data_IF_975494243437
#
_entry.id   IF_975494243437
#
_cell.length_a   1.000
_cell.length_b   1.000
_cell.length_c   1.000
_cell.angle_alpha   90.00
_cell.angle_beta   90.00
_cell.angle_gamma   90.00
#
_symmetry.space_group_name_H-M   'P 1'
#
loop_
_entity.id
_entity.type
_entity.pdbx_description
1 polymer ?
#
# COMPACT_ATOMS: atom_id res chain seq x y z
N UNK A 1 -3.55 5.42 43.97
CA UNK A 1 -4.30 4.33 43.67
C UNK A 1 -5.98 4.52 43.49
N UNK A 2 -6.73 5.05 44.29
CA UNK A 2 -8.25 5.22 44.21
C UNK A 2 -8.27 6.23 43.22
N UNK A 3 -7.88 7.04 42.43
CA UNK A 3 -7.81 8.19 41.43
C UNK A 3 -7.67 7.28 40.40
N UNK A 4 -6.65 6.60 40.18
CA UNK A 4 -6.38 5.66 38.97
C UNK A 4 -7.42 5.07 38.66
N UNK A 5 -8.12 4.19 39.62
CA UNK A 5 -9.24 3.24 39.34
C UNK A 5 -10.42 3.85 39.16
N UNK A 6 -10.76 5.26 39.57
CA UNK A 6 -11.78 5.77 38.66
C UNK A 6 -11.81 6.30 37.60
N UNK A 7 -10.50 6.19 37.35
CA UNK A 7 -9.94 6.98 35.90
C UNK A 7 -9.92 6.27 34.79
N UNK A 8 -9.78 4.51 35.06
CA UNK A 8 -9.93 3.22 34.37
C UNK A 8 -11.09 3.10 34.60
N UNK A 9 -11.67 3.25 35.32
CA UNK A 9 -13.52 2.80 35.70
C UNK A 9 -14.20 3.46 34.17
N UNK A 10 -13.92 4.62 34.15
CA UNK A 10 -14.79 5.66 33.23
C UNK A 10 -14.27 5.22 31.84
N UNK A 11 -13.42 4.19 31.10
CA UNK A 11 -12.34 3.52 30.15
C UNK A 11 -13.45 2.23 29.86
N UNK A 12 -13.38 2.31 28.42
CA UNK A 12 -14.73 1.64 27.88
C UNK A 12 -13.61 0.56 27.25
N UNK A 13 -12.53 0.01 28.49
CA UNK A 13 -11.37 -0.94 28.20
C UNK A 13 -11.85 -2.36 29.04
N UNK A 14 -11.49 -3.51 28.56
CA UNK A 14 -11.84 -4.71 29.29
C UNK A 14 -11.37 -5.16 30.57
N UNK A 15 -12.10 -5.62 31.69
CA UNK A 15 -11.67 -5.38 32.87
C UNK A 15 -10.02 -6.06 33.42
N UNK A 16 -9.28 -7.39 32.30
CA UNK A 16 -8.42 -7.76 32.55
C UNK A 16 -7.27 -6.57 32.38
N UNK A 17 -7.33 -5.85 31.34
CA UNK A 17 -6.60 -4.96 30.89
C UNK A 17 -5.53 -4.14 32.55
N UNK A 18 -7.59 -3.11 33.16
CA UNK A 18 -7.86 -2.56 33.90
C UNK A 18 -6.76 -2.97 35.50
N UNK A 19 -6.90 -4.24 35.77
CA UNK A 19 -6.33 -5.08 36.65
C UNK A 19 -4.96 -5.42 36.56
N UNK A 20 -4.87 -5.69 35.34
CA UNK A 20 -2.98 -5.46 34.66
C UNK A 20 -2.54 -4.68 34.86
N UNK A 21 -2.82 -3.26 34.35
CA UNK A 21 -2.58 -1.77 35.06
C UNK A 21 -2.44 -1.43 36.22
N UNK A 22 -3.33 -1.94 37.10
CA UNK A 22 -3.02 -1.68 38.69
C UNK A 22 -2.15 -2.56 39.10
N UNK A 23 -1.89 -3.51 39.07
CA UNK A 23 -0.98 -4.78 39.30
C UNK A 23 0.40 -4.30 38.96
N UNK A 24 0.55 -3.96 37.92
CA UNK A 24 1.82 -2.99 37.16
C UNK A 24 2.23 -2.08 38.20
N UNK A 25 1.44 -1.21 38.04
CA UNK A 25 1.91 -0.31 39.01
C UNK A 25 2.34 -0.19 40.70
N UNK A 26 1.63 -1.68 40.98
CA UNK A 26 1.95 -2.14 42.56
C UNK A 26 2.89 -2.68 42.41
N UNK A 27 3.39 -3.26 41.24
CA UNK A 27 4.55 -3.41 41.85
C UNK A 27 6.00 -2.98 40.80
N UNK A 28 5.61 -1.59 41.05
CA UNK A 28 7.02 -0.47 41.11
C UNK A 28 7.15 -0.51 39.72
N UNK A 29 6.37 -1.16 38.50
CA UNK A 29 6.94 -0.68 37.12
C UNK A 29 6.31 1.31 37.04
N UNK A 30 7.04 1.54 35.92
CA UNK A 30 6.93 2.88 36.37
C UNK A 30 5.70 3.79 35.17
N UNK A 31 5.25 4.21 35.24
CA UNK A 31 3.72 4.67 34.73
C UNK A 31 3.83 4.80 33.54
N UNK A 32 4.82 5.15 32.60
CA UNK A 32 5.04 5.53 31.17
C UNK A 32 5.29 4.05 30.51
N UNK A 33 5.62 3.21 31.41
CA UNK A 33 6.03 1.55 30.48
C UNK A 33 4.94 0.71 31.24
N UNK A 34 3.72 0.99 32.24
CA UNK A 34 3.18 0.65 32.17
C UNK A 34 1.38 1.52 31.50
N UNK A 35 1.63 2.74 30.93
CA UNK A 35 1.01 3.18 30.04
C UNK A 35 1.13 2.52 28.60
N UNK A 36 1.83 1.87 28.28
CA UNK A 36 2.86 1.74 27.25
C UNK A 36 2.29 -0.01 26.71
N UNK A 37 2.21 -0.45 28.38
CA UNK A 37 1.77 -1.80 27.82
C UNK A 37 0.34 -2.35 28.12
N UNK A 38 -0.44 -0.85 28.69
CA UNK A 38 -2.25 -0.69 28.34
C UNK A 38 -2.41 -0.52 26.95
N UNK A 39 -1.93 0.75 26.22
CA UNK A 39 -2.03 1.17 25.01
C UNK A 39 -1.76 -0.13 23.96
N UNK A 40 -0.64 -1.05 24.08
CA UNK A 40 -0.40 -2.19 23.21
C UNK A 40 -1.37 -3.07 23.36
N UNK A 41 -1.55 -3.68 24.77
CA UNK A 41 -3.17 -4.43 24.70
C UNK A 41 -4.39 -3.79 24.72
N UNK A 42 -4.56 -2.69 24.79
CA UNK A 42 -5.71 -2.65 24.09
C UNK A 42 -5.62 -2.53 22.27
N UNK A 43 -4.71 -2.00 21.60
CA UNK A 43 -4.62 -2.31 20.34
C UNK A 43 -4.17 -3.51 19.53
N UNK A 44 -3.93 -4.66 20.77
CA UNK A 44 -3.96 -6.00 20.19
C UNK A 44 -5.11 -6.57 20.26
N UNK A 45 -5.66 -6.18 21.23
CA UNK A 45 -7.17 -6.53 21.33
C UNK A 45 -8.37 -6.14 20.24
N UNK A 46 -8.29 -5.20 20.02
CA UNK A 46 -8.81 -4.21 18.97
C UNK A 46 -8.29 -5.17 17.45
N UNK A 47 -7.07 -5.41 17.40
CA UNK A 47 -6.38 -6.63 16.20
C UNK A 47 -7.21 -7.67 16.18
N UNK A 48 -7.02 -8.61 17.31
CA UNK A 48 -7.85 -10.10 17.37
C UNK A 48 -9.09 -9.77 17.22
N UNK A 49 -9.98 -8.73 17.87
CA UNK A 49 -11.65 -8.53 17.03
C UNK A 49 -11.46 -8.45 15.65
N UNK A 50 -11.10 -7.48 15.53
CA UNK A 50 -10.94 -7.14 13.86
C UNK A 50 -10.44 -8.40 13.33
N UNK A 51 -9.29 -9.47 13.15
CA UNK A 51 -9.08 -10.21 12.45
C UNK A 51 -10.15 -11.70 12.37
N UNK A 52 -11.18 -11.65 13.80
CA UNK A 52 -11.98 -12.43 14.22
C UNK A 52 -13.33 -12.03 13.17
N UNK A 53 -13.75 -10.85 13.00
CA UNK A 53 -14.33 -10.27 12.13
C UNK A 53 -14.53 -10.29 10.79
N UNK A 54 -13.48 -9.97 10.41
CA UNK A 54 -13.03 -9.53 8.59
C UNK A 54 -11.81 -10.93 8.24
N UNK A 55 -12.69 -12.21 8.31
CA UNK A 55 -11.57 -12.88 8.10
C UNK A 55 -10.55 -12.32 6.48
N UNK A 56 -10.04 -13.36 6.34
CA UNK A 56 -8.67 -13.71 5.33
C UNK A 56 -9.80 -14.51 4.11
N UNK A 57 -9.84 -13.70 2.96
CA UNK A 57 -10.80 -14.65 1.58
C UNK A 57 -9.70 -15.48 1.03
N UNK A 58 -10.32 -16.88 0.76
CA UNK A 58 -9.62 -17.71 0.08
C UNK A 58 -9.05 -17.48 -1.41
N UNK A 59 -7.38 -17.86 -1.78
CA UNK A 59 -6.64 -17.17 -2.58
C UNK A 59 -7.21 -18.37 -3.71
N UNK A 60 -7.64 -17.32 -5.04
CA UNK A 60 -8.06 -18.04 -6.13
C UNK A 60 -7.08 -18.68 -6.39
N UNK A 61 -8.01 -19.89 -6.93
CA UNK A 61 -6.93 -21.13 -7.72
C UNK A 61 -6.14 -20.53 -9.52
N UNK A 62 -6.51 -19.71 -10.08
CA UNK A 62 -6.24 -19.44 -11.30
C UNK A 62 -5.03 -17.55 -10.73
N UNK A 63 -4.61 -17.90 -10.04
CA UNK A 63 -3.57 -17.28 -9.42
C UNK A 63 -2.13 -17.64 -9.94
N UNK A 64 -1.37 -16.86 -10.49
CA UNK A 64 0.52 -17.16 -10.18
C UNK A 64 1.02 -17.14 -8.96
N UNK A 65 2.04 -17.28 -8.74
CA UNK A 65 2.86 -17.36 -7.44
C UNK A 65 3.23 -15.88 -7.16
N UNK A 66 3.26 -15.31 -8.36
CA UNK A 66 3.49 -13.72 -7.95
C UNK A 66 2.04 -13.06 -7.59
N UNK A 67 1.42 -13.23 -8.23
CA UNK A 67 -0.52 -12.91 -8.25
C UNK A 67 -1.52 -13.16 -6.48
N UNK A 68 -0.60 -14.21 -6.19
CA UNK A 68 -0.60 -15.37 -4.52
C UNK A 68 -0.20 -15.01 -3.90
N UNK A 69 0.99 -14.51 -3.38
CA UNK A 69 1.96 -14.01 -2.80
C UNK A 69 1.25 -11.97 -2.61
N UNK A 70 1.28 -11.15 -3.95
CA UNK A 70 0.75 -9.63 -3.51
C UNK A 70 -1.04 -9.54 -2.79
N UNK A 71 -1.56 -10.83 -3.45
CA UNK A 71 -3.23 -11.31 -2.83
C UNK A 71 -2.61 -11.18 -1.35
N UNK A 72 -1.69 -12.34 -0.88
CA UNK A 72 -1.43 -12.62 0.38
C UNK A 72 -0.57 -11.37 1.46
N UNK A 73 -0.22 -10.45 0.70
CA UNK A 73 0.30 -9.23 0.90
C UNK A 73 -0.90 -8.01 1.17
N UNK A 74 -1.43 -7.81 0.60
CA UNK A 74 -2.95 -6.67 0.16
C UNK A 74 -3.76 -7.58 1.42
N UNK A 75 -4.19 -8.82 1.96
CA UNK A 75 -4.90 -9.38 3.00
C UNK A 75 -4.60 -9.68 4.11
N UNK A 76 -2.72 -9.24 4.75
CA UNK A 76 -2.27 -9.08 6.09
C UNK A 76 -2.89 -8.48 6.77
N UNK A 77 -2.98 -8.73 7.78
CA UNK A 77 -3.56 -7.89 8.75
C UNK A 77 -1.90 -7.50 9.47
N UNK A 78 -1.91 -5.97 9.38
CA UNK A 78 -1.09 -5.47 10.29
C UNK A 78 -1.32 -4.61 11.39
N UNK A 79 -1.99 -4.98 11.75
CA UNK A 79 -2.70 -4.66 13.65
C UNK A 79 -4.00 -3.70 13.36
N UNK A 80 -4.29 -3.03 14.52
CA UNK A 80 -4.81 -2.13 15.05
C UNK A 80 -4.13 -1.23 16.13
N UNK A 81 -3.66 0.14 15.77
CA UNK A 81 -3.65 1.04 16.64
C UNK A 81 -4.56 2.07 17.21
N UNK A 82 -4.67 2.23 18.69
CA UNK A 82 -5.27 3.25 19.19
C UNK A 82 -5.17 4.55 18.68
N UNK A 83 -3.99 4.85 18.08
CA UNK A 83 -3.53 6.47 17.88
C UNK A 83 -3.55 6.41 16.29
N UNK A 84 -3.98 5.18 15.49
CA UNK A 84 -3.97 5.36 14.06
C UNK A 84 -5.36 6.02 13.82
N UNK A 85 -5.92 6.42 12.38
CA UNK A 85 -7.22 7.06 12.65
C UNK A 85 -8.21 5.99 11.59
N UNK A 86 -8.08 4.40 11.86
CA UNK A 86 -8.43 3.24 11.20
C UNK A 86 -9.57 2.91 11.92
N UNK A 87 -9.89 3.55 13.10
CA UNK A 87 -11.31 3.68 13.87
C UNK A 87 -12.33 4.99 13.11
N UNK A 88 -12.01 5.48 12.19
CA UNK A 88 -13.18 6.18 11.73
C UNK A 88 -13.05 5.88 10.04
N UNK A 89 -11.40 5.74 9.43
CA UNK A 89 -11.59 5.36 7.96
C UNK A 89 -11.80 3.77 7.13
N UNK A 90 -11.34 2.88 8.52
CA UNK A 90 -11.25 1.48 8.46
C UNK A 90 -9.45 1.47 7.99
N UNK A 91 -9.02 0.55 8.01
CA UNK A 91 -7.61 -0.37 7.66
C UNK A 91 -7.46 -0.23 6.23
N UNK A 92 -6.30 -0.61 5.52
CA UNK A 92 -6.12 -0.94 4.06
C UNK A 92 -6.54 -2.55 4.00
N UNK A 93 -6.01 -3.22 5.18
CA UNK A 93 -6.22 -4.88 5.11
C UNK A 93 -8.02 -5.18 5.38
N UNK A 94 -8.18 -4.61 5.87
CA UNK A 94 -9.89 -4.96 6.29
C UNK A 94 -10.88 -4.57 4.94
N UNK A 95 -10.03 -3.44 4.30
CA UNK A 95 -10.91 -2.73 3.05
C UNK A 95 -10.74 -4.11 1.56
N UNK A 96 -9.40 -4.37 2.20
CA UNK A 96 -8.58 -5.28 1.05
C UNK A 96 -9.59 -6.69 1.23
N UNK A 97 -9.76 -7.15 2.31
CA UNK A 97 -10.38 -9.05 2.78
C UNK A 97 -11.56 -8.78 1.97
N UNK A 98 -12.15 -7.26 1.62
CA UNK A 98 -13.52 -7.60 1.23
C UNK A 98 -13.68 -7.88 -0.48
N UNK A 99 -12.41 -7.21 -0.89
CA UNK A 99 -11.90 -7.60 -2.46
C UNK A 99 -11.21 -9.38 -2.15
N UNK A 100 -12.60 -10.19 -3.08
CA UNK A 100 -12.07 -11.78 -2.92
C UNK A 100 -11.12 -12.39 -4.02
N UNK A 101 -11.07 -11.48 -5.38
CA UNK A 101 -10.31 -11.37 -6.12
C UNK A 101 -9.76 -10.26 -6.83
N UNK A 102 -8.81 -10.17 -6.86
CA UNK A 102 -8.12 -8.34 -7.09
C UNK A 102 -8.13 -8.46 -8.75
N UNK A 103 -7.78 -9.86 -9.44
CA UNK A 103 -8.06 -9.34 -11.17
C UNK A 103 -9.18 -9.40 -11.47
N UNK A 104 -10.37 -8.94 -10.76
CA UNK A 104 -11.62 -8.82 -11.02
C UNK A 104 -11.76 -7.25 -10.78
N UNK A 105 -10.86 -6.92 -10.13
CA UNK A 105 -11.10 -5.10 -10.48
C UNK A 105 -10.26 -4.39 -11.22
N UNK A 106 -11.07 -3.37 -11.53
CA UNK A 106 -10.37 -2.31 -12.42
C UNK A 106 -9.03 -2.19 -12.13
N UNK A 107 -7.86 -1.89 -13.12
CA UNK A 107 -6.10 -1.50 -12.73
C UNK A 107 -6.52 -0.13 -12.24
N UNK A 108 -7.34 0.92 -12.81
CA UNK A 108 -7.34 2.44 -12.93
C UNK A 108 -8.66 2.62 -12.36
N UNK A 109 -8.75 3.08 -10.81
CA UNK A 109 -9.99 4.21 -10.69
C UNK A 109 -10.20 5.32 -11.34
N UNK A 110 -10.94 5.82 -11.69
CA UNK A 110 -11.21 7.45 -12.23
C UNK A 110 -12.44 8.13 -11.56
N UNK A 111 -12.34 8.98 -11.37
CA UNK A 111 -12.92 10.00 -9.95
C UNK A 111 -12.76 11.49 -11.16
N UNK A 112 -13.92 11.58 -11.64
CA UNK A 112 -13.90 13.13 -12.41
C UNK A 112 -15.07 13.91 -11.48
N UNK A 113 -14.95 15.24 -11.27
CA UNK A 113 -15.59 15.92 -10.59
C UNK A 113 -16.47 17.02 -11.65
N UNK A 114 -17.41 17.87 -11.12
CA UNK A 114 -18.24 18.53 -11.64
C UNK A 114 -17.34 19.76 -12.55
N UNK A 115 -16.46 20.55 -11.88
CA UNK A 115 -15.78 21.07 -12.26
C UNK A 115 -14.76 20.94 -13.09
N UNK A 116 -14.79 19.62 -13.40
CA UNK A 116 -13.30 18.71 -14.18
C UNK A 116 -12.56 18.53 -13.75
N UNK A 117 -12.20 18.56 -12.31
CA UNK A 117 -10.86 17.98 -11.40
C UNK A 117 -10.98 15.89 -11.99
N UNK A 118 -9.57 15.68 -12.11
CA UNK A 118 -9.50 13.99 -12.17
C UNK A 118 -8.88 13.49 -11.32
N UNK A 119 -9.44 12.54 -10.24
CA UNK A 119 -8.44 12.02 -9.49
C UNK A 119 -8.57 10.89 -9.83
N UNK A 120 -7.27 9.89 -9.85
CA UNK A 120 -6.87 8.28 -10.75
C UNK A 120 -6.17 7.58 -9.43
N UNK A 121 -6.39 6.34 -9.31
CA UNK A 121 -5.71 5.73 -8.54
C UNK A 121 -5.91 4.29 -9.09
N UNK A 122 -4.25 4.04 -9.13
CA UNK A 122 -4.35 2.67 -9.84
C UNK A 122 -3.62 1.78 -8.95
N UNK A 123 -4.77 0.97 -9.65
CA UNK A 123 -4.55 -0.76 -8.05
C UNK A 123 -2.83 -1.51 -7.96
N UNK A 124 -2.77 -1.14 -7.05
CA UNK A 124 -1.41 -1.63 -6.30
C UNK A 124 -1.12 -3.43 -6.97
N UNK A 125 -2.26 -4.22 -6.44
CA UNK A 125 -2.03 -5.54 -7.27
C UNK A 125 -2.23 -5.64 -8.98
N UNK A 126 -2.68 -4.90 -9.45
CA UNK A 126 -2.49 -4.87 -11.00
C UNK A 126 -1.04 -4.13 -11.80
N UNK A 127 -0.23 -3.21 -10.46
CA UNK A 127 0.51 -2.57 -10.78
C UNK A 127 1.96 -3.53 -10.73
N UNK A 128 1.30 -4.04 -9.29
CA UNK A 128 2.52 -5.28 -8.76
C UNK A 128 2.63 -6.32 -9.67
N UNK A 129 1.61 -6.85 -9.98
CA UNK A 129 1.96 -7.92 -10.70
C UNK A 129 2.12 -8.12 -12.40
N UNK A 130 2.56 -6.82 -13.08
CA UNK A 130 3.02 -6.13 -13.99
C UNK A 130 4.23 -6.20 -14.25
N UNK A 131 4.55 -6.07 -13.19
CA UNK A 131 6.38 -5.69 -13.23
C UNK A 131 7.02 -6.34 -12.32
N UNK A 132 6.51 -7.29 -11.52
CA UNK A 132 7.27 -8.09 -10.62
C UNK A 132 6.78 -9.85 -10.76
N UNK A 133 8.05 -10.43 -10.46
CA UNK A 133 8.29 -11.80 -10.34
C UNK A 133 8.87 -12.30 -9.88
N UNK A 134 8.05 -13.52 -9.03
CA UNK A 134 8.86 -14.67 -8.01
C UNK A 134 9.72 -15.74 -8.66
N UNK A 135 10.69 -15.48 -8.98
CA UNK A 135 11.68 -16.18 -9.37
C UNK A 135 12.37 -17.18 -8.50
N UNK A 136 13.47 -17.88 -8.38
CA UNK A 136 14.25 -18.49 -7.90
C UNK A 136 15.53 -17.92 -6.69
N UNK A 137 15.71 -17.04 -7.45
CA UNK A 137 16.79 -16.33 -6.44
C UNK A 137 16.00 -14.95 -5.37
N UNK A 138 15.01 -14.35 -5.89
CA UNK A 138 13.87 -14.02 -5.00
C UNK A 138 13.77 -14.89 -3.70
N UNK A 139 12.79 -16.06 -4.34
CA UNK A 139 12.82 -17.11 -2.91
C UNK A 139 13.47 -17.45 -1.92
N UNK A 140 15.27 -17.66 -2.75
CA UNK A 140 15.88 -17.70 -1.92
C UNK A 140 16.48 -16.66 -1.30
N UNK A 141 16.35 -15.64 -1.40
CA UNK A 141 16.45 -14.15 -0.67
C UNK A 141 16.05 -14.19 0.66
N UNK A 142 14.43 -14.12 0.19
CA UNK A 142 13.20 -14.30 1.26
C UNK A 142 13.45 -15.09 2.27
N UNK A 143 13.76 -16.22 2.00
CA UNK A 143 13.68 -17.32 2.71
C UNK A 143 15.15 -17.06 3.68
N UNK A 144 16.47 -16.83 3.11
CA UNK A 144 17.48 -16.38 3.61
C UNK A 144 17.66 -14.64 4.89
N UNK A 145 16.48 -14.27 4.26
CA UNK A 145 15.66 -13.15 5.11
C UNK A 145 14.75 -13.36 6.18
N UNK A 146 14.48 -14.02 6.21
CA UNK A 146 13.21 -14.92 7.96
C UNK A 146 14.47 -15.05 8.56
N UNK A 147 15.49 -16.38 8.37
CA UNK A 147 16.08 -16.88 9.08
C UNK A 147 17.11 -15.46 9.53
N UNK A 148 17.38 -14.81 8.99
CA UNK A 148 18.20 -13.16 9.20
C UNK A 148 17.41 -12.68 10.50
N UNK A 149 16.71 -12.25 10.38
CA UNK A 149 15.44 -11.91 11.08
C UNK A 149 14.55 -12.46 12.23
N UNK A 150 14.79 -13.91 12.36
CA UNK A 150 14.95 -14.36 13.54
C UNK A 150 15.52 -14.58 14.58
N UNK A 151 16.89 -14.08 14.35
CA UNK A 151 18.47 -13.90 15.01
C UNK A 151 17.78 -13.29 16.58
N UNK A 152 18.01 -13.79 17.32
CA UNK A 152 17.86 -12.71 18.70
C UNK A 152 18.33 -11.30 18.41
N UNK A 153 19.12 -11.22 17.77
CA UNK A 153 20.20 -9.68 17.77
C UNK A 153 18.84 -8.90 17.40
N UNK A 154 17.89 -9.00 16.04
CA UNK A 154 17.35 -8.78 15.16
C UNK A 154 15.40 -8.61 15.42
N UNK A 155 15.47 -9.57 16.43
CA UNK A 155 14.31 -9.56 17.16
C UNK A 155 13.07 -7.99 17.45
N UNK A 156 14.51 -7.10 17.99
CA UNK A 156 13.77 -6.13 18.36
C UNK A 156 13.81 -4.87 17.26
N UNK A 157 14.38 -5.27 16.04
CA UNK A 157 14.36 -4.62 14.76
C UNK A 157 12.77 -4.03 14.09
N UNK A 158 12.28 -3.41 13.96
CA UNK A 158 11.42 -2.82 13.05
C UNK A 158 11.38 -3.91 11.64
N UNK A 159 10.54 -4.12 10.76
CA UNK A 159 10.68 -4.89 9.32
C UNK A 159 11.45 -3.78 8.46
N UNK A 160 11.32 -2.97 8.49
CA UNK A 160 12.31 -2.20 7.84
C UNK A 160 13.25 -2.26 8.44
N UNK A 161 14.08 -1.86 9.65
CA UNK A 161 14.93 -2.28 10.29
C UNK A 161 15.61 -3.66 9.38
N UNK A 162 15.28 -4.56 9.95
CA UNK A 162 15.66 -5.86 9.22
C UNK A 162 15.95 -5.66 8.12
N UNK A 163 15.46 -5.09 7.26
CA UNK A 163 15.51 -5.13 5.51
C UNK A 163 16.65 -4.00 5.17
N UNK A 164 17.01 -3.33 5.91
CA UNK A 164 18.56 -1.79 5.76
C UNK A 164 19.52 -3.17 6.78
N UNK A 165 19.09 -3.69 7.67
CA UNK A 165 20.66 -4.61 8.33
C UNK A 165 20.87 -5.97 7.39
N UNK A 166 20.01 -6.28 6.58
CA UNK A 166 19.63 -7.14 5.86
C UNK A 166 20.47 -7.36 4.66
N UNK A 167 20.51 -5.69 3.91
CA UNK A 167 20.59 -5.28 2.47
C UNK A 167 22.56 -5.02 2.88
N UNK A 168 22.86 -4.31 4.18
CA UNK A 168 23.84 -4.28 4.33
C UNK A 168 24.63 -5.69 4.58
N UNK A 169 24.23 -6.22 6.01
CA UNK A 169 25.57 -7.38 6.05
C UNK A 169 25.12 -8.85 4.89
N UNK A 170 24.23 -8.62 4.75
CA UNK A 170 24.54 -10.03 3.92
C UNK A 170 24.29 -9.55 2.44
N UNK A 171 23.45 -8.83 1.68
CA UNK A 171 23.13 -8.79 0.36
C UNK A 171 24.49 -7.89 -0.28
N UNK A 172 25.27 -6.48 0.59
CA UNK A 172 26.06 -6.20 -0.13
C UNK A 172 27.77 -6.52 0.71
N UNK A 173 27.60 -6.63 2.03
CA UNK A 173 28.86 -7.56 2.39
C UNK A 173 29.50 -8.86 2.12
N UNK A 174 27.94 -9.64 2.05
CA UNK A 174 28.45 -11.26 1.43
C UNK A 174 28.20 -11.50 -0.07
N UNK A 175 27.33 -10.90 -0.41
CA UNK A 175 26.93 -11.13 -1.81
C UNK A 175 27.27 -10.03 -2.74
N UNK A 176 27.86 -8.98 -2.38
CA UNK A 176 28.57 -7.77 -2.96
C UNK A 176 27.72 -7.22 -3.89
N UNK A 177 26.35 -7.31 -3.84
CA UNK A 177 25.46 -6.60 -4.38
C UNK A 177 25.23 -5.00 -4.00
N UNK A 178 25.14 -4.58 -5.47
CA UNK A 178 24.63 -3.23 -5.38
C UNK A 178 23.26 -3.22 -4.70
N UNK A 179 23.51 -1.69 -3.51
CA UNK A 179 22.15 -1.81 -2.63
C UNK A 179 21.85 -0.39 -2.99
N UNK A 180 20.51 0.15 -3.24
CA UNK A 180 20.03 1.35 -3.28
C UNK A 180 19.37 1.25 -2.23
N UNK A 181 18.91 2.98 -1.60
CA UNK A 181 18.43 3.42 -0.61
C UNK A 181 16.75 2.74 -0.65
N UNK A 182 16.22 2.53 1.15
CA UNK A 182 14.84 2.60 0.87
C UNK A 182 14.06 4.01 0.54
N UNK A 183 12.68 3.18 -0.45
CA UNK A 183 12.38 4.36 -0.51
C UNK A 183 10.65 3.74 -0.56
N UNK A 184 10.05 4.76 -0.27
CA UNK A 184 8.52 5.15 0.48
C UNK A 184 7.78 6.03 -0.90
N UNK A 185 6.39 5.44 -1.44
CA UNK A 185 5.77 6.19 -2.42
C UNK A 185 4.83 7.21 -1.70
N UNK A 186 4.57 7.39 -0.17
CA UNK A 186 4.01 8.54 -0.24
C UNK A 186 4.75 9.42 0.00
N UNK A 187 6.58 9.77 -0.35
CA UNK A 187 7.38 10.74 -0.11
C UNK A 187 7.32 11.32 -1.69
N UNK A 188 6.37 10.96 -2.52
CA UNK A 188 6.72 11.80 -3.82
C UNK A 188 4.83 11.32 -4.13
N UNK A 189 5.03 12.23 -5.50
CA UNK A 189 3.70 12.07 -6.19
C UNK A 189 3.25 10.64 -7.22
N UNK A 190 2.39 9.84 -7.29
CA UNK A 190 2.06 9.13 -7.77
C UNK A 190 0.70 8.38 -7.85
N UNK A 191 0.06 7.29 -8.92
CA UNK A 191 -0.95 7.09 -8.99
C UNK A 191 -1.69 6.04 -7.81
N UNK A 192 -0.73 5.01 -7.36
CA UNK A 192 -0.90 3.70 -6.48
C UNK A 192 -1.84 4.09 -5.60
N UNK A 193 -2.88 3.13 -5.72
CA UNK A 193 -4.35 3.00 -4.35
C UNK A 193 -3.98 3.09 -2.93
N UNK A 194 -2.31 2.54 -2.62
CA UNK A 194 -1.80 2.42 -1.31
C UNK A 194 -0.37 2.87 -1.53
N UNK A 195 0.19 2.63 -0.26
CA UNK A 195 1.68 3.33 -0.47
C UNK A 195 2.50 2.11 -0.17
N UNK A 196 3.56 2.32 -0.71
CA UNK A 196 4.36 1.22 -1.10
C UNK A 196 5.95 1.60 -0.18
N UNK A 197 6.55 0.51 0.67
CA UNK A 197 8.11 0.47 1.07
C UNK A 197 8.50 -0.33 0.44
N UNK A 198 10.27 0.10 -0.45
CA UNK A 198 11.22 -0.67 -0.91
C UNK A 198 12.24 -0.38 -0.50
N UNK A 199 13.23 -1.42 -0.89
CA UNK A 199 14.56 -1.50 -1.30
C UNK A 199 15.10 -1.94 -2.36
N UNK A 200 15.68 -1.37 -3.37
CA UNK A 200 16.18 -2.03 -4.92
C UNK A 200 17.71 -2.80 -4.32
N UNK A 201 18.24 -3.42 -5.71
CA UNK A 201 19.40 -3.76 -5.31
C UNK A 201 19.04 -4.86 -6.16
N UNK A 202 20.88 -4.36 -7.29
CA UNK A 202 21.32 -5.61 -8.35
C UNK A 202 22.10 -6.79 -7.98
N UNK A 203 21.73 -7.50 -8.37
CA UNK A 203 22.29 -9.16 -8.16
C UNK A 203 23.63 -8.85 -9.03
N UNK A 204 24.72 -9.75 -9.13
CA UNK A 204 25.99 -10.16 -9.85
C UNK A 204 25.87 -9.98 -11.62
N UNK A 205 24.14 -10.11 -12.09
CA UNK A 205 23.95 -10.20 -13.80
C UNK A 205 23.49 -8.81 -14.30
N UNK A 206 23.46 -7.32 -13.34
CA UNK A 206 22.66 -6.28 -13.37
C UNK A 206 21.24 -7.11 -13.09
N UNK A 207 20.48 -8.04 -12.95
CA UNK A 207 19.40 -8.25 -12.75
C UNK A 207 18.49 -7.05 -11.33
N UNK A 208 17.33 -6.40 -11.40
CA UNK A 208 16.99 -5.58 -10.36
C UNK A 208 15.91 -6.66 -9.55
N UNK A 209 16.16 -6.29 -7.99
CA UNK A 209 15.46 -6.72 -7.66
C UNK A 209 14.76 -6.19 -6.24
N UNK A 210 14.15 -6.30 -5.39
CA UNK A 210 13.14 -5.15 -4.52
C UNK A 210 13.18 -6.28 -3.17
N UNK A 211 12.97 -5.61 -1.99
CA UNK A 211 12.37 -5.99 -1.31
C UNK A 211 11.66 -5.21 -0.89
N UNK A 212 10.28 -5.48 -0.81
CA UNK A 212 8.76 -4.88 -0.77
C UNK A 212 7.87 -5.62 0.68
N UNK A 213 7.21 -4.06 1.31
CA UNK A 213 6.47 -3.69 1.43
C UNK A 213 5.12 -3.26 1.24
N UNK A 214 3.61 -3.55 1.97
CA UNK A 214 2.35 -2.93 1.10
C UNK A 214 2.03 -2.23 2.64
N UNK A 215 1.36 -1.08 2.79
CA UNK A 215 0.95 -0.22 3.62
C UNK A 215 -0.75 -0.91 3.30
N UNK A 216 -0.66 -1.36 4.48
CA UNK A 216 -1.76 -1.83 4.66
C UNK A 216 -3.07 -1.88 6.40
N UNK A 217 -2.12 -0.48 7.07
CA UNK A 217 -2.59 0.12 8.14
C UNK A 217 -3.20 1.43 7.95
N UNK A 218 -3.71 2.09 8.40
CA UNK A 218 -4.14 3.74 8.50
C UNK A 218 -3.06 5.05 9.02
N UNK A 219 -2.10 4.62 9.31
CA UNK A 219 -0.69 5.59 9.48
C UNK A 219 0.45 5.24 8.83
N UNK A 220 0.48 6.04 7.94
CA UNK A 220 2.28 5.77 7.35
C UNK A 220 2.96 5.55 8.03
N UNK A 221 3.35 6.15 9.04
CA UNK A 221 4.32 5.16 9.94
C UNK A 221 4.64 3.92 10.70
N UNK A 222 3.73 3.51 10.41
CA UNK A 222 3.52 1.87 10.74
C UNK A 222 2.04 1.27 9.92
N UNK A 223 1.95 -0.06 10.61
CA UNK A 223 1.15 -0.89 9.51
C UNK A 223 1.53 -1.41 8.35
N UNK A 224 2.45 -1.85 7.46
CA UNK A 224 3.51 -2.55 6.51
C UNK A 224 3.43 -4.13 6.76
N UNK A 225 3.01 -4.38 5.55
CA UNK A 225 2.91 -6.30 5.67
C UNK A 225 4.93 -6.85 6.12
N UNK A 226 4.62 -7.69 6.22
CA UNK A 226 6.03 -8.80 6.13
C UNK A 226 6.81 -8.27 5.26
N UNK A 227 8.01 -8.42 4.88
CA UNK A 227 8.60 -7.86 3.22
C UNK A 227 8.70 -9.29 2.90
N UNK A 228 8.34 -9.03 1.26
CA UNK A 228 8.52 -10.02 0.30
C UNK A 228 9.99 -9.25 -0.85
N UNK A 229 10.21 -10.89 -1.29
CA UNK A 229 11.08 -10.27 -2.59
C UNK A 229 10.78 -10.94 -3.65
N UNK A 230 11.17 -9.86 -4.63
CA UNK A 230 10.81 -10.30 -6.09
C UNK A 230 11.79 -9.68 -6.94
N UNK A 231 11.99 -9.92 -8.07
CA UNK A 231 12.87 -9.53 -9.31
C UNK A 231 11.91 -8.70 -9.95
N UNK A 232 12.28 -7.27 -10.23
CA UNK A 232 11.62 -6.33 -11.08
C UNK A 232 11.61 -6.51 -13.03
N UNK A 233 11.03 -6.19 -13.21
CA UNK A 233 10.94 -7.27 -15.37
C UNK A 233 11.52 -6.31 -15.53
N UNK A 234 10.83 -4.88 -15.72
CA UNK A 234 11.36 -3.79 -16.33
C UNK A 234 11.68 -2.62 -15.60
N UNK A 235 13.11 -2.17 -15.37
CA UNK A 235 13.62 -1.35 -14.34
C UNK A 235 12.62 0.03 -14.58
N UNK A 236 13.12 0.40 -15.82
CA UNK A 236 12.22 1.72 -16.03
C UNK A 236 10.96 2.30 -16.14
N UNK A 237 10.10 1.20 -16.73
CA UNK A 237 8.70 1.17 -16.56
C UNK A 237 8.41 0.66 -15.17
N UNK A 238 9.23 0.22 -14.02
CA UNK A 238 8.56 0.28 -12.95
C UNK A 238 8.19 1.19 -11.61
N UNK A 239 8.93 2.30 -12.81
CA UNK A 239 9.26 3.45 -12.13
C UNK A 239 7.87 4.58 -12.84
N UNK A 240 8.07 4.28 -14.12
CA UNK A 240 7.32 5.37 -15.03
C UNK A 240 5.75 4.91 -14.58
N UNK A 241 5.29 3.49 -14.48
CA UNK A 241 3.84 3.18 -14.74
C UNK A 241 3.81 4.08 -13.38
N UNK A 242 4.33 4.53 -12.03
CA UNK A 242 3.61 4.67 -10.70
C UNK A 242 3.07 5.85 -10.83
N UNK A 243 3.57 6.84 -12.11
CA UNK A 243 2.84 8.59 -12.25
C UNK A 243 2.61 8.64 -13.96
N UNK A 244 2.56 7.21 -14.56
CA UNK A 244 2.07 7.83 -16.12
C UNK A 244 0.50 6.92 -16.38
N UNK A 245 -0.46 7.88 -16.86
CA UNK A 245 -1.60 7.52 -17.35
C UNK A 245 -2.01 8.29 -18.27
N UNK A 246 -3.05 7.51 -19.62
CA UNK A 246 -3.38 8.02 -20.70
C UNK A 246 -4.54 8.37 -20.61
N UNK A 247 -5.66 9.14 -21.19
CA UNK A 247 -6.69 9.36 -21.55
C UNK A 247 -7.15 9.49 -23.25
N UNK A 248 -7.91 9.01 -23.66
CA UNK A 248 -8.47 8.89 -25.01
C UNK A 248 -9.77 8.56 -25.41
N UNK A 249 -10.17 9.62 -26.96
CA UNK A 249 -11.46 8.79 -27.19
C UNK A 249 -10.98 8.74 -28.85
N UNK A 250 -11.77 8.32 -29.80
CA UNK A 250 -11.26 8.14 -31.28
C UNK A 250 -10.50 9.64 -32.11
N UNK A 251 -10.90 10.86 -31.14
CA UNK A 251 -10.70 11.96 -32.14
C UNK A 251 -8.93 12.42 -31.19
N UNK A 252 -9.11 11.96 -29.64
CA UNK A 252 -8.02 12.62 -29.38
C UNK A 252 -7.28 11.74 -28.18
N UNK A 253 -6.03 11.66 -28.16
CA UNK A 253 -5.46 10.79 -26.82
C UNK A 253 -4.37 12.29 -26.48
N UNK A 254 -4.48 12.08 -24.85
CA UNK A 254 -3.65 12.48 -24.07
C UNK A 254 -2.98 11.38 -23.21
N UNK A 255 -1.94 12.27 -22.80
CA UNK A 255 -0.84 11.11 -21.22
C UNK A 255 -0.22 12.52 -20.34
N UNK A 256 -0.41 12.18 -19.01
CA UNK A 256 0.24 12.21 -17.82
C UNK A 256 1.34 11.61 -17.26
N UNK A 257 2.77 12.12 -17.53
CA UNK A 257 3.95 11.50 -16.53
C UNK A 257 4.08 11.98 -14.98
N UNK A 258 3.41 12.84 -15.11
CA UNK A 258 3.08 13.41 -13.50
C UNK A 258 2.05 13.11 -12.69
N UNK A 259 1.35 11.69 -12.58
CA UNK A 259 -0.12 11.70 -11.70
C UNK A 259 -1.19 11.63 -12.01
N UNK A 260 -1.74 12.86 -13.36
CA UNK A 260 -2.19 13.57 -13.84
C UNK A 260 -2.49 15.13 -13.40
N UNK A 261 -1.49 15.82 -13.17
CA UNK A 261 -1.16 17.18 -12.71
C UNK A 261 -1.26 17.45 -13.96
N UNK A 262 -0.59 17.42 -15.08
CA UNK A 262 -0.39 18.22 -16.24
C UNK A 262 -0.86 16.98 -17.33
N UNK A 263 -0.77 17.38 -18.30
CA UNK A 263 -1.69 16.65 -19.37
C UNK A 263 -1.42 17.12 -20.66
N UNK A 264 -1.02 16.34 -21.54
CA UNK A 264 -0.29 16.48 -22.82
C UNK A 264 -0.94 16.27 -24.38
N UNK A 265 -0.77 16.63 -25.35
CA UNK A 265 -1.51 15.92 -26.73
C UNK A 265 -0.15 15.03 -26.79
N UNK A 266 -0.51 13.77 -27.12
CA UNK A 266 0.06 12.65 -27.53
C UNK A 266 0.97 13.02 -29.00
N UNK A 267 0.19 13.66 -29.77
CA UNK A 267 0.77 14.08 -31.64
C UNK A 267 1.36 15.08 -31.49
N UNK A 268 1.69 16.40 -30.18
CA UNK A 268 2.03 17.38 -30.35
C UNK A 268 3.45 17.68 -29.11
N UNK A 269 2.99 16.56 -28.15
CA UNK A 269 3.61 16.62 -26.79
C UNK A 269 3.24 18.36 -26.05
N UNK A 270 2.02 19.16 -26.75
CA UNK A 270 1.42 20.09 -26.07
C UNK A 270 1.13 20.02 -24.86
N UNK A 271 1.29 20.79 -24.08
CA UNK A 271 0.55 21.02 -22.55
C UNK A 271 -0.94 21.08 -22.85
N UNK A 272 -2.20 20.26 -22.60
CA UNK A 272 -3.53 20.44 -23.08
C UNK A 272 -4.67 20.15 -21.90
N UNK A 273 -5.42 21.10 -21.47
CA UNK A 273 -6.04 20.87 -20.02
C UNK A 273 -7.23 19.73 -20.93
N UNK A 274 -7.54 18.78 -20.29
CA UNK A 274 -8.79 17.63 -20.56
C UNK A 274 -9.72 18.38 -20.98
N UNK A 275 -10.41 19.33 -20.13
CA UNK A 275 -11.51 20.20 -20.43
C UNK A 275 -11.64 21.08 -21.73
N UNK A 276 -10.60 21.66 -21.78
CA UNK A 276 -10.59 22.18 -23.70
C UNK A 276 -10.98 21.26 -24.86
N UNK A 277 -10.96 19.74 -24.40
CA UNK A 277 -10.75 18.84 -25.05
C UNK A 277 -12.54 18.30 -24.96
N UNK A 278 -12.52 17.85 -24.29
CA UNK A 278 -13.75 17.12 -23.37
C UNK A 278 -14.44 17.33 -22.63
N UNK A 279 -15.87 17.60 -22.80
CA UNK A 279 -16.68 17.84 -21.80
C UNK A 279 -17.02 17.05 -20.31
N UNK A 280 -16.96 18.10 -19.43
CA UNK A 280 -17.39 17.24 -18.24
C UNK A 280 -19.48 16.83 -17.87
N UNK A 281 -19.40 15.86 -17.83
CA UNK A 281 -20.81 15.20 -18.01
C UNK A 281 -21.52 14.77 -17.06
N UNK A 282 -22.85 14.61 -16.48
CA UNK A 282 -23.02 13.74 -15.34
C UNK A 282 -23.29 12.36 -15.51
N UNK A 283 -23.02 11.84 -14.45
CA UNK A 283 -22.89 9.74 -14.97
C UNK A 283 -24.13 9.44 -14.82
N UNK A 284 -25.45 10.31 -13.84
CA UNK A 284 -26.35 9.93 -13.73
C UNK A 284 -27.54 11.47 -13.73
N UNK A 285 -28.35 11.55 -13.51
CA UNK A 285 -29.53 12.29 -13.26
C UNK A 285 -29.50 12.52 -11.43
N UNK A 286 -29.40 13.59 -10.79
CA UNK A 286 -28.77 14.47 -9.70
C UNK A 286 -27.33 13.25 -9.16
N UNK A 287 -26.51 13.37 -10.15
CA UNK A 287 -24.68 13.19 -9.92
C UNK A 287 -24.05 13.98 -8.76
N UNK A 288 -23.80 13.26 -7.69
CA UNK A 288 -22.69 14.24 -6.94
C UNK A 288 -21.95 14.58 -7.40
N UNK A 289 -21.14 15.63 -6.87
CA UNK A 289 -20.14 16.28 -7.47
C UNK A 289 -18.71 15.34 -7.84
N UNK A 290 -18.96 14.22 -7.56
CA UNK A 290 -17.73 13.52 -7.92
C UNK A 290 -18.21 12.20 -8.49
N UNK A 291 -19.38 12.29 -9.49
CA UNK A 291 -20.33 11.19 -10.11
C UNK A 291 -19.87 11.90 -11.68
N UNK A 292 -19.13 12.32 -12.29
CA UNK A 292 -18.62 13.01 -13.39
C UNK A 292 -17.99 11.85 -14.24
N UNK A 293 -17.86 12.11 -15.80
CA UNK A 293 -17.04 11.78 -16.72
C UNK A 293 -16.79 13.20 -17.84
N UNK A 294 -15.71 12.63 -18.61
CA UNK A 294 -15.53 13.43 -20.00
C UNK A 294 -15.65 12.70 -20.73
N UNK A 295 -16.71 13.74 -21.45
CA UNK A 295 -17.04 12.95 -22.82
C UNK A 295 -16.50 13.79 -24.41
N UNK A 296 -16.34 13.10 -25.30
CA UNK A 296 -15.68 13.53 -26.49
C UNK A 296 -17.10 14.52 -27.77
N UNK A 297 -17.29 15.54 -27.29
CA UNK A 297 -18.35 16.15 -28.08
C UNK A 297 -18.29 15.87 -29.87
N UNK A 298 -16.90 15.53 -30.43
CA UNK A 298 -16.84 14.80 -31.74
C UNK A 298 -17.47 14.02 -32.06
N UNK A 299 -16.67 12.89 -31.40
CA UNK A 299 -17.23 11.39 -31.51
C UNK A 299 -18.25 10.97 -30.70
N UNK A 300 -18.69 11.62 -29.53
CA UNK A 300 -19.83 11.15 -28.50
C UNK A 300 -19.61 10.03 -27.94
N UNK A 301 -17.99 9.92 -27.72
CA UNK A 301 -17.72 8.80 -26.40
C UNK A 301 -17.36 9.48 -25.08
N UNK A 302 -17.31 8.24 -24.41
CA UNK A 302 -16.78 8.56 -23.32
C UNK A 302 -14.97 8.49 -23.06
N UNK A 303 -14.44 9.25 -22.53
CA UNK A 303 -13.00 9.40 -22.55
C UNK A 303 -12.73 7.90 -21.80
N UNK A 304 -11.72 7.23 -22.08
CA UNK A 304 -11.47 6.14 -21.27
C UNK A 304 -9.98 6.38 -20.47
N UNK A 305 -9.62 5.83 -19.66
CA UNK A 305 -8.13 5.83 -18.92
C UNK A 305 -7.53 4.87 -18.95
N UNK A 306 -6.26 4.72 -19.35
CA UNK A 306 -5.13 3.83 -19.15
C UNK A 306 -4.06 4.19 -18.37
N UNK A 307 -3.45 3.17 -17.34
CA UNK A 307 -2.03 3.19 -16.74
C UNK A 307 -1.33 2.27 -17.51
N UNK A 308 -0.34 2.98 -17.47
CA UNK A 308 1.37 2.52 -18.20
C UNK A 308 1.71 1.05 -17.95
N UNK A 309 0.56 -0.30 -17.96
CA UNK A 309 1.02 -1.10 -17.29
C UNK A 309 1.31 -2.88 -18.44
N UNK A 310 1.33 -2.12 -19.86
CA UNK A 310 1.67 -3.18 -20.78
C UNK A 310 3.67 -2.48 -21.03
N UNK A 311 4.11 -3.35 -21.10
CA UNK A 311 5.44 -2.98 -21.55
C UNK A 311 5.77 -3.77 -22.67
#
# INVERSE_FOLDING_TARGET
MEDIKKILDGLKIPKKLKEDFIFQLSCGVSPDKAIRNLVEGISQLQTEMMEKAIKQPEVPADYTETEKTIALMLWENTGVHILDSGDLYGRHWQQNRQIKDFKKQEPLKVVVWDDGEINLYLSVFHFLRAFLARDKKSKALERLFYVFANLPENRTLSWLGCMEEFADKILAQVFEYEIHGVSNTYNWENLLSQGLQFLTFYDENEDMYIILQIHNGCDIRGGYTKPRFFKVLEEDYFFLAMSDVHAYCDCKSLYSDDSGYHWYDDKTGKLTEPTEIWKVVPKKPNAESWEYKLKCEKCGKDVQFYPSLDW
#
